data_IF_281177504854
#
_entry.id   IF_281177504854
#
_cell.length_a   1.000
_cell.length_b   1.000
_cell.length_c   1.000
_cell.angle_alpha   90.00
_cell.angle_beta   90.00
_cell.angle_gamma   90.00
#
_symmetry.space_group_name_H-M   'P 1'
#
loop_
_entity.id
_entity.type
_entity.pdbx_description
1 polymer ?
#
# COMPACT_ATOMS: atom_id res chain seq x y z
N UNK A 1 6.60 -10.41 6.56
CA UNK A 1 7.06 -9.41 6.59
C UNK A 1 5.85 -8.40 6.26
N UNK A 2 5.56 -7.41 7.38
CA UNK A 2 4.89 -6.06 6.70
C UNK A 2 5.10 -5.24 5.52
N UNK A 3 4.83 -4.69 4.71
CA UNK A 3 5.14 -3.68 3.88
C UNK A 3 4.77 -3.09 3.04
N UNK A 4 3.73 -2.28 2.96
CA UNK A 4 2.99 -1.30 1.69
C UNK A 4 2.36 -0.01 1.39
N UNK A 5 1.92 0.60 1.14
CA UNK A 5 1.88 2.24 0.74
C UNK A 5 1.58 3.16 2.36
N UNK A 6 1.34 2.05 3.14
CA UNK A 6 0.93 3.26 4.61
C UNK A 6 1.97 2.50 5.54
N UNK A 7 2.37 1.94 5.55
CA UNK A 7 3.34 0.86 6.80
C UNK A 7 4.60 1.90 6.97
N UNK A 8 4.81 2.40 6.59
CA UNK A 8 6.32 3.10 7.39
C UNK A 8 5.33 4.14 8.48
N UNK A 9 4.35 4.65 8.12
CA UNK A 9 3.52 5.70 9.13
C UNK A 9 2.54 5.48 9.61
N UNK A 10 2.31 3.97 9.82
CA UNK A 10 1.27 3.44 10.70
C UNK A 10 1.28 3.27 12.01
N UNK A 11 0.56 3.31 12.85
CA UNK A 11 0.49 2.73 15.02
C UNK A 11 0.87 1.65 14.69
N UNK A 12 1.50 1.20 15.48
CA UNK A 12 2.16 -0.41 15.63
C UNK A 12 0.87 -0.85 16.12
N UNK A 13 1.22 -2.33 15.78
CA UNK A 13 -0.11 -3.66 15.91
C UNK A 13 0.08 -3.98 17.42
N UNK A 14 -0.80 -4.32 18.14
CA UNK A 14 -0.64 -5.25 19.59
C UNK A 14 0.41 -6.81 19.59
N UNK A 15 0.37 -7.34 17.53
CA UNK A 15 0.89 -8.19 18.37
C UNK A 15 2.65 -7.94 18.14
N UNK A 16 3.49 -8.14 18.88
CA UNK A 16 5.00 -7.70 18.75
C UNK A 16 5.66 -8.78 18.13
N UNK A 17 5.13 -9.76 17.33
CA UNK A 17 5.66 -10.54 16.92
C UNK A 17 5.81 -10.41 15.67
N UNK A 18 4.98 -9.42 14.94
CA UNK A 18 5.06 -8.78 13.33
C UNK A 18 6.51 -8.48 12.89
N UNK A 19 6.70 -8.51 12.07
CA UNK A 19 8.52 -8.09 11.17
C UNK A 19 7.89 -6.94 10.27
N UNK A 20 8.05 -6.25 10.24
CA UNK A 20 7.83 -4.90 9.51
C UNK A 20 8.94 -4.43 9.04
N UNK A 21 8.85 -4.31 7.67
CA UNK A 21 10.50 -3.95 6.52
C UNK A 21 10.46 -2.69 6.58
N UNK A 22 11.87 -2.43 7.41
CA UNK A 22 12.10 -1.23 7.68
C UNK A 22 13.24 -1.17 8.72
N UNK A 23 14.07 0.08 8.22
CA UNK A 23 15.65 -0.17 8.67
C UNK A 23 16.77 -1.70 7.84
N UNK A 24 16.95 -1.78 8.89
CA UNK A 24 18.37 -2.89 8.19
C UNK A 24 17.47 -4.36 7.66
N UNK A 25 16.10 -4.17 7.64
CA UNK A 25 15.66 -5.44 6.46
C UNK A 25 15.12 -5.12 5.36
N UNK A 26 15.11 -3.50 5.68
CA UNK A 26 14.35 -2.92 4.03
C UNK A 26 15.97 -2.49 3.79
N UNK A 27 17.01 -2.29 3.84
CA UNK A 27 18.49 -2.16 2.80
C UNK A 27 19.02 -3.43 3.04
N UNK A 28 18.67 -4.11 3.34
CA UNK A 28 18.91 -5.65 3.32
C UNK A 28 18.82 -5.95 1.73
N UNK A 29 16.98 -5.72 1.36
CA UNK A 29 16.67 -6.17 0.43
C UNK A 29 17.11 -5.27 -1.16
N UNK A 30 17.38 -4.02 -0.33
CA UNK A 30 18.10 -3.16 -1.54
C UNK A 30 19.66 -3.42 -2.07
N UNK A 31 20.23 -4.36 -1.22
CA UNK A 31 21.47 -5.01 -1.38
C UNK A 31 21.63 -6.26 -2.41
N UNK A 32 20.15 -6.77 -1.70
CA UNK A 32 20.16 -8.45 -1.98
C UNK A 32 19.01 -8.83 -3.71
N UNK A 33 19.26 -7.90 -4.60
CA UNK A 33 17.91 -8.02 -5.80
C UNK A 33 18.22 -9.42 -5.85
N UNK A 34 18.62 -10.28 -5.71
CA UNK A 34 17.93 -11.68 -6.08
C UNK A 34 16.96 -12.44 -5.07
N UNK A 35 16.53 -11.33 -3.86
CA UNK A 35 16.09 -12.11 -3.11
C UNK A 35 14.25 -11.64 -3.39
N UNK A 36 13.51 -12.58 -3.89
CA UNK A 36 11.91 -12.03 -4.22
C UNK A 36 11.48 -11.21 -2.08
N UNK A 37 10.87 -10.41 -2.00
CA UNK A 37 9.97 -9.72 -1.37
C UNK A 37 8.55 -10.22 -1.55
N UNK A 38 7.93 -11.01 -0.42
CA UNK A 38 6.48 -11.29 -0.75
C UNK A 38 5.91 -10.61 0.62
N UNK A 39 5.44 -8.83 0.64
CA UNK A 39 5.26 -8.89 1.69
C UNK A 39 3.46 -9.42 2.07
N UNK A 40 2.85 -9.61 3.50
CA UNK A 40 1.64 -9.36 3.51
C UNK A 40 1.11 -8.24 3.79
N UNK A 41 -0.60 -7.67 3.94
CA UNK A 41 -1.07 -6.71 4.05
C UNK A 41 -0.74 -6.08 3.24
N UNK A 42 -0.69 -6.53 1.99
CA UNK A 42 -0.74 -5.27 0.62
C UNK A 42 -1.92 -4.29 0.35
N UNK A 43 -3.33 -4.43 0.75
CA UNK A 43 -4.33 -3.35 1.00
C UNK A 43 -4.33 -2.86 1.81
N UNK A 44 -3.34 -2.55 3.22
CA UNK A 44 -3.44 -1.82 4.26
C UNK A 44 -4.24 -1.64 4.86
N UNK A 45 -4.86 -3.23 5.41
CA UNK A 45 -6.11 -3.94 5.76
C UNK A 45 -7.26 -2.87 5.46
N UNK A 46 -7.30 -2.25 4.16
CA UNK A 46 -8.38 -1.70 4.10
C UNK A 46 -8.90 -0.43 4.04
N UNK A 47 -7.58 0.38 4.54
CA UNK A 47 -7.58 1.46 4.80
C UNK A 47 -7.91 2.52 4.06
N UNK A 48 -7.68 2.69 2.78
CA UNK A 48 -8.01 3.81 1.66
C UNK A 48 -9.00 3.41 1.19
N UNK A 49 -9.53 1.88 1.16
CA UNK A 49 -10.85 1.86 0.82
C UNK A 49 -11.75 2.40 1.20
N UNK A 50 -11.66 1.83 3.25
CA UNK A 50 -12.99 2.35 3.73
C UNK A 50 -12.45 3.86 3.94
N UNK A 51 -11.58 4.59 3.46
CA UNK A 51 -11.40 6.38 3.19
C UNK A 51 -12.19 6.97 2.61
N UNK A 52 -11.66 6.41 0.85
CA UNK A 52 -12.41 6.56 0.04
C UNK A 52 -13.96 5.97 -0.32
N UNK A 53 -14.53 5.42 0.52
CA UNK A 53 -16.41 5.06 0.14
C UNK A 53 -17.16 5.63 1.34
N UNK A 54 -16.44 5.39 2.71
CA UNK A 54 -16.91 6.45 3.68
C UNK A 54 -16.27 7.13 4.47
N UNK A 55 -15.58 7.73 4.48
CA UNK A 55 -15.03 9.01 4.62
C UNK A 55 -13.96 9.18 5.70
N UNK A 56 -13.22 10.01 6.50
CA UNK A 56 -12.39 10.11 7.04
C UNK A 56 -13.02 9.36 8.65
N UNK A 57 -13.95 9.92 9.11
CA UNK A 57 -14.30 9.32 10.32
C UNK A 57 -15.06 8.14 10.55
N UNK A 58 -15.06 7.21 9.55
CA UNK A 58 -15.02 5.62 9.24
C UNK A 58 -13.71 5.09 9.31
N UNK A 59 -12.63 5.81 9.51
CA UNK A 59 -11.29 5.02 9.23
C UNK A 59 -10.83 5.48 10.80
N UNK A 60 -11.41 6.15 11.48
CA UNK A 60 -10.73 6.81 13.05
C UNK A 60 -10.45 5.48 13.55
N UNK A 61 -9.40 5.78 14.31
CA UNK A 61 -9.04 4.31 15.29
C UNK A 61 -8.32 3.23 14.66
N UNK A 62 -8.07 3.29 13.04
CA UNK A 62 -7.69 2.14 12.27
C UNK A 62 -6.29 2.50 12.20
N UNK A 63 -5.51 1.71 12.70
CA UNK A 63 -4.04 1.05 13.12
C UNK A 63 -2.92 2.37 11.60
N UNK A 64 -3.60 2.41 10.27
CA UNK A 64 -3.84 2.97 9.32
C UNK A 64 -3.60 4.57 9.36
N UNK A 65 -4.13 5.38 9.98
CA UNK A 65 -5.04 6.56 10.76
C UNK A 65 -4.27 7.27 10.90
N UNK A 66 -2.87 7.51 10.75
CA UNK A 66 -1.94 9.02 11.62
C UNK A 66 -1.82 10.00 9.96
N UNK A 67 -1.52 11.19 10.18
CA UNK A 67 -1.29 12.01 9.56
C UNK A 67 -1.00 11.92 8.61
N UNK A 68 0.44 11.35 7.87
CA UNK A 68 0.80 11.05 6.89
C UNK A 68 -0.26 10.25 5.95
N UNK A 69 -1.05 9.29 6.67
CA UNK A 69 -1.64 8.27 5.90
C UNK A 69 -2.98 8.99 5.37
N UNK A 70 -3.31 9.34 6.28
CA UNK A 70 -4.38 10.50 6.03
C UNK A 70 -3.97 12.05 5.20
N UNK A 71 -2.92 12.04 4.67
CA UNK A 71 -2.73 13.24 3.37
C UNK A 71 -2.90 12.50 2.30
N UNK A 72 -2.29 11.40 2.25
CA UNK A 72 -2.32 10.18 1.23
C UNK A 72 -3.59 10.05 0.93
N UNK A 73 -4.19 9.56 1.27
CA UNK A 73 -5.70 9.19 1.61
C UNK A 73 -6.83 10.32 1.33
N UNK A 74 -6.61 11.52 1.65
CA UNK A 74 -7.01 12.71 1.03
C UNK A 74 -6.53 12.67 -0.44
N UNK A 75 -5.69 12.71 -0.85
CA UNK A 75 -5.17 12.85 -2.44
C UNK A 75 -5.92 11.49 -3.44
N UNK A 76 -6.20 10.50 -2.75
CA UNK A 76 -6.83 9.07 -3.55
C UNK A 76 -7.64 9.68 -4.69
N UNK A 77 -8.63 10.78 -4.71
CA UNK A 77 -9.86 10.98 -5.51
C UNK A 77 -8.49 11.36 -6.72
N UNK A 78 -8.20 12.48 -6.57
CA UNK A 78 -6.96 13.26 -7.41
C UNK A 78 -6.44 12.16 -8.47
N UNK A 79 -5.90 10.92 -7.50
CA UNK A 79 -4.87 10.25 -8.01
C UNK A 79 -5.42 9.26 -8.97
N UNK A 80 -6.51 8.41 -8.08
CA UNK A 80 -7.29 8.23 -9.07
C UNK A 80 -7.78 8.30 -10.70
N UNK A 81 -8.33 9.62 -10.38
CA UNK A 81 -8.59 10.59 -11.50
C UNK A 81 -7.54 10.75 -11.88
N UNK A 82 -6.60 10.53 -11.98
CA UNK A 82 -4.98 11.01 -12.58
C UNK A 82 -4.84 9.98 -13.83
N UNK A 83 -4.68 8.72 -13.29
CA UNK A 83 -4.56 7.50 -13.88
C UNK A 83 -5.48 6.93 -14.13
N UNK A 84 -6.49 7.14 -14.23
CA UNK A 84 -7.61 6.77 -14.58
C UNK A 84 -8.12 4.86 -14.29
N UNK A 85 -8.37 5.04 -12.49
CA UNK A 85 -7.66 3.55 -11.84
C UNK A 85 -8.54 3.91 -11.05
N UNK A 86 -8.51 2.49 -10.29
CA UNK A 86 -9.46 2.13 -8.90
C UNK A 86 -8.53 2.13 -7.36
N UNK A 87 -8.89 2.68 -6.87
CA UNK A 87 -8.52 2.30 -5.48
C UNK A 87 -7.56 1.57 -5.24
N UNK A 88 -7.54 0.36 -5.41
CA UNK A 88 -6.44 -0.89 -5.52
C UNK A 88 -5.44 -0.46 -6.50
N UNK A 89 -5.74 0.01 -7.82
CA UNK A 89 -4.46 0.01 -8.57
C UNK A 89 -3.37 1.16 -7.82
N UNK A 90 -3.49 2.27 -6.87
CA UNK A 90 -3.10 3.19 -6.30
C UNK A 90 -2.62 2.28 -4.97
N UNK A 91 -3.12 1.80 -4.32
CA UNK A 91 -2.43 0.68 -3.14
C UNK A 91 -1.62 0.21 -3.20
N UNK A 92 -1.26 -0.73 -5.22
CA UNK A 92 -0.58 -1.89 -5.64
C UNK A 92 0.53 -1.46 -6.20
N UNK A 93 -0.20 -0.10 -6.88
CA UNK A 93 0.83 0.88 -7.47
C UNK A 93 2.35 0.73 -6.50
N UNK A 94 2.50 1.11 -5.64
CA UNK A 94 3.71 1.12 -4.26
C UNK A 94 4.14 0.33 -4.58
N UNK A 95 4.29 -1.05 -4.92
CA UNK A 95 5.09 -2.12 -4.97
C UNK A 95 5.80 -2.14 -6.27
N UNK A 96 4.75 -1.33 -7.73
CA UNK A 96 5.43 -1.78 -8.32
C UNK A 96 6.98 -0.07 -8.97
N UNK A 97 6.95 0.57 -7.52
CA UNK A 97 7.90 1.72 -7.45
C UNK A 97 9.09 1.37 -6.33
N UNK A 98 8.89 0.02 -5.83
CA UNK A 98 10.03 -0.46 -4.61
C UNK A 98 11.14 -0.24 -5.55
N UNK A 99 12.12 -0.42 -4.84
CA UNK A 99 13.88 -0.32 -5.42
C UNK A 99 14.19 -2.02 -5.27
N UNK A 100 13.76 -2.89 -5.15
CA UNK A 100 13.68 -4.17 -4.85
C UNK A 100 12.51 -5.19 -5.43
N UNK A 101 12.99 -6.14 -6.10
CA UNK A 101 11.69 -7.19 -6.42
C UNK A 101 10.82 -7.37 -5.30
N UNK A 102 9.31 -7.00 -5.49
CA UNK A 102 8.25 -6.74 -4.57
C UNK A 102 7.17 -7.31 -4.96
N UNK A 103 6.58 -8.18 -4.34
CA UNK A 103 5.26 -8.77 -4.76
C UNK A 103 4.55 -9.18 -3.61
N UNK A 104 3.30 -8.51 -3.63
CA UNK A 104 2.31 -8.67 -2.55
C UNK A 104 1.29 -9.61 -2.11
N UNK A 105 1.39 -10.22 -1.01
CA UNK A 105 -0.19 -10.89 -1.24
C UNK A 105 -1.15 -10.50 -0.82
N UNK A 106 -2.42 -10.67 -1.76
CA UNK A 106 -3.36 -9.87 -2.01
C UNK A 106 -4.25 -10.47 -1.66
N UNK A 107 -5.54 -10.34 -1.03
CA UNK A 107 -6.58 -11.18 -0.48
C UNK A 107 -7.90 -10.07 -1.14
N UNK A 108 -8.10 -10.85 -2.39
CA UNK A 108 -9.21 -10.42 -3.12
C UNK A 108 -10.96 -10.65 -2.89
N UNK A 109 -11.87 -9.86 -2.53
CA UNK A 109 -13.13 -10.08 -2.37
C UNK A 109 -13.71 -10.62 -3.44
N UNK A 110 -13.49 -11.18 -4.61
CA UNK A 110 -13.77 -11.62 -5.97
C UNK A 110 -13.22 -11.40 -6.56
N UNK A 111 -13.46 -12.45 -8.15
CA UNK A 111 -13.35 -11.96 -9.55
C UNK A 111 -13.10 -10.44 -9.91
N UNK A 112 -13.41 -9.85 -9.55
CA UNK A 112 -13.55 -8.57 -10.21
C UNK A 112 -12.19 -7.88 -8.96
N UNK A 113 -12.28 -7.66 -7.95
CA UNK A 113 -10.98 -7.58 -7.48
C UNK A 113 -9.28 -8.37 -8.10
N UNK A 114 -9.86 -9.10 -8.34
CA UNK A 114 -8.60 -9.50 -9.05
C UNK A 114 -7.87 -9.20 -10.44
N UNK A 115 -9.49 -9.12 -11.35
CA UNK A 115 -9.19 -7.80 -13.02
C UNK A 115 -8.46 -6.47 -12.05
N UNK A 116 -9.25 -5.88 -10.95
CA UNK A 116 -9.08 -4.47 -10.88
C UNK A 116 -7.04 -4.46 -10.33
N UNK A 117 -7.10 -5.59 -9.47
CA UNK A 117 -5.31 -5.57 -8.64
C UNK A 117 -5.02 -5.36 -10.00
N UNK A 118 -5.03 -6.81 -11.13
CA UNK A 118 -4.07 -7.40 -12.07
C UNK A 118 -3.77 -5.90 -13.10
N UNK A 119 -4.59 -5.14 -13.49
CA UNK A 119 -4.66 -3.70 -14.53
C UNK A 119 -3.16 -2.79 -13.42
N UNK A 120 -2.88 -3.51 -12.40
CA UNK A 120 -1.90 -2.21 -11.89
C UNK A 120 -0.36 -2.30 -12.46
N UNK A 121 -0.36 -3.69 -13.00
CA UNK A 121 0.87 -3.60 -13.99
C UNK A 121 0.53 -2.94 -15.13
N UNK A 122 0.11 -2.54 -15.64
CA UNK A 122 -0.76 -1.80 -17.18
C UNK A 122 -0.36 -0.26 -16.64
N UNK A 123 -0.03 0.14 -15.43
CA UNK A 123 -0.08 1.36 -14.97
C UNK A 123 1.14 1.73 -14.68
N UNK A 124 1.55 3.21 -14.91
CA UNK A 124 3.11 3.56 -15.21
C UNK A 124 2.91 4.49 -14.10
N UNK A 125 2.90 4.71 -12.69
CA UNK A 125 2.91 5.47 -11.79
C UNK A 125 4.45 6.53 -11.87
N UNK A 126 3.82 7.45 -11.21
CA UNK A 126 5.20 8.76 -11.06
C UNK A 126 5.48 8.62 -9.78
N UNK A 127 6.60 8.29 -9.17
CA UNK A 127 7.44 8.38 -7.82
C UNK A 127 7.40 9.19 -6.77
N UNK A 128 6.77 10.51 -7.60
CA UNK A 128 6.47 11.78 -7.62
C UNK A 128 5.41 12.17 -6.58
N UNK A 129 4.66 11.12 -6.97
CA UNK A 129 3.05 11.18 -6.23
C UNK A 129 2.68 10.15 -5.47
N UNK A 130 3.89 9.38 -5.34
CA UNK A 130 4.17 8.59 -3.31
C UNK A 130 5.12 9.27 -2.09
N UNK A 131 5.37 10.40 -2.65
CA UNK A 131 6.57 11.13 -1.95
C UNK A 131 5.84 11.84 -0.81
N UNK A 132 5.65 11.08 0.31
CA UNK A 132 5.22 11.79 1.17
C UNK A 132 6.03 11.90 2.40
#
# INVERSE_FOLDING_TARGET
ALLNLGSKYMNPLEDDTLVYVKGDLYDYHKENLNNLMMPYMGNCSGFFHIYASKGEEAVKGHPYATEKNLQMARRLKELTEKYNCAVTNIVLGYFTLEKFPCVPLYGPMGAQSIIEAANTFNIKFDPEDYAF
#
